data_IF_325286494603
#
_entry.id   IF_325286494603
#
_cell.length_a   1.000
_cell.length_b   1.000
_cell.length_c   1.000
_cell.angle_alpha   90.00
_cell.angle_beta   90.00
_cell.angle_gamma   90.00
#
_symmetry.space_group_name_H-M   'P 1'
#
loop_
_entity.id
_entity.type
_entity.pdbx_description
1 polymer ?
#
# COMPACT_ATOMS: atom_id res chain seq x y z
N UNK A 1 -10.61 -4.62 7.94
CA UNK A 1 -10.71 -3.63 7.18
C UNK A 1 -9.73 -2.88 6.77
N UNK A 2 -9.63 -3.29 5.38
CA UNK A 2 -8.26 -2.88 4.77
C UNK A 2 -7.85 -2.17 4.47
N UNK A 3 -6.47 -2.04 5.39
CA UNK A 3 -5.65 -0.66 5.76
C UNK A 3 -5.03 -0.04 5.04
N UNK A 4 -5.67 0.53 3.78
CA UNK A 4 -5.44 1.22 2.87
C UNK A 4 -4.55 2.50 3.47
N UNK A 5 -5.15 2.94 4.61
CA UNK A 5 -4.14 4.12 5.32
C UNK A 5 -3.40 4.22 5.66
N UNK A 6 -2.73 2.59 6.26
CA UNK A 6 -1.42 2.48 7.17
C UNK A 6 -0.46 2.15 5.90
N UNK A 7 -0.82 1.51 5.05
CA UNK A 7 -0.24 1.11 3.76
C UNK A 7 0.54 2.61 3.19
N UNK A 8 -0.28 3.22 2.99
CA UNK A 8 -0.04 4.40 2.10
C UNK A 8 0.62 5.27 3.09
N UNK A 9 -0.03 5.43 4.27
CA UNK A 9 1.21 6.25 5.20
C UNK A 9 2.23 5.83 5.13
N UNK A 10 2.50 4.43 5.64
CA UNK A 10 4.05 3.88 5.94
C UNK A 10 4.71 3.77 4.66
N UNK A 11 3.86 3.89 3.33
CA UNK A 11 4.92 4.40 1.66
C UNK A 11 5.04 5.82 2.03
N UNK A 12 4.65 6.39 2.29
CA UNK A 12 5.01 7.87 2.64
C UNK A 12 6.24 7.99 3.42
N UNK A 13 5.81 7.76 4.89
CA UNK A 13 7.06 7.23 5.74
C UNK A 13 8.15 7.26 5.15
N UNK A 14 8.66 5.98 4.20
CA UNK A 14 9.47 4.84 4.21
C UNK A 14 10.38 5.38 2.12
N UNK A 15 8.99 5.75 1.57
CA UNK A 15 9.67 6.08 0.28
C UNK A 15 9.67 7.29 0.18
N UNK A 16 8.52 8.06 0.53
CA UNK A 16 8.35 9.67 -0.19
C UNK A 16 7.13 10.19 0.67
N UNK A 17 8.11 11.50 2.18
CA UNK A 17 7.52 12.36 2.82
C UNK A 17 6.41 13.05 2.33
N UNK A 18 6.50 13.15 1.14
CA UNK A 18 5.57 14.17 0.22
C UNK A 18 4.50 13.57 -0.61
N UNK A 19 4.03 12.30 -0.56
CA UNK A 19 3.57 11.18 -1.29
C UNK A 19 1.98 11.49 -0.29
N UNK A 20 0.85 12.07 -1.57
CA UNK A 20 -0.30 12.23 -1.11
C UNK A 20 -0.60 11.13 -0.98
N UNK A 21 -1.08 10.76 0.81
CA UNK A 21 -2.14 9.70 1.54
C UNK A 21 -3.08 9.59 0.97
N UNK A 22 -3.56 10.53 0.86
CA UNK A 22 -4.95 11.29 0.75
C UNK A 22 -5.80 10.58 -0.85
N UNK A 23 -4.86 10.77 -1.64
CA UNK A 23 -4.82 10.21 -3.08
C UNK A 23 -4.86 8.86 -3.13
N UNK A 24 -3.87 8.04 -2.34
CA UNK A 24 -3.66 6.75 -2.45
C UNK A 24 -4.77 6.08 -1.33
N UNK A 25 -4.87 6.55 -0.59
CA UNK A 25 -6.21 6.35 0.06
C UNK A 25 -7.22 5.68 -0.64
N UNK A 26 -7.60 7.06 -1.71
CA UNK A 26 -8.64 7.78 -2.32
C UNK A 26 -8.56 6.18 -3.85
N UNK A 27 -7.56 6.52 -4.08
CA UNK A 27 -7.42 4.92 -5.65
C UNK A 27 -7.61 3.75 -4.83
N UNK A 28 -6.94 3.26 -3.62
CA UNK A 28 -7.13 1.77 -3.10
C UNK A 28 -8.50 1.51 -3.05
N UNK A 29 -9.34 2.66 -2.26
CA UNK A 29 -10.85 2.52 -1.82
C UNK A 29 -11.74 2.26 -3.05
N UNK A 30 -10.80 3.24 -4.11
CA UNK A 30 -11.75 2.71 -5.80
C UNK A 30 -11.46 1.37 -5.89
N UNK A 31 -10.22 1.21 -6.20
CA UNK A 31 -10.04 -0.19 -6.51
C UNK A 31 -10.35 -1.29 -5.78
N UNK A 32 -10.33 -1.63 -4.64
CA UNK A 32 -11.03 -2.30 -3.47
C UNK A 32 -12.35 -2.49 -4.28
N UNK A 33 -13.36 -1.41 -4.65
CA UNK A 33 -15.02 -1.17 -5.20
C UNK A 33 -14.51 -2.17 -6.40
N UNK A 34 -13.45 -1.99 -7.52
CA UNK A 34 -13.49 -2.43 -9.06
C UNK A 34 -13.27 -3.76 -9.03
N UNK A 35 -12.37 -3.72 -7.87
CA UNK A 35 -11.86 -5.57 -7.92
C UNK A 35 -11.83 -5.81 -6.85
N UNK A 36 -12.94 -7.09 -6.63
CA UNK A 36 -12.95 -8.13 -5.29
C UNK A 36 -11.74 -9.06 -5.01
N UNK A 37 -10.66 -8.84 -5.75
CA UNK A 37 -9.31 -9.59 -5.74
C UNK A 37 -8.69 -8.41 -5.09
N UNK A 38 -8.71 -7.16 -5.30
CA UNK A 38 -7.69 -6.22 -4.52
C UNK A 38 -7.78 -6.03 -3.30
N UNK A 39 -8.82 -6.90 -2.52
CA UNK A 39 -7.94 -7.05 -0.85
C UNK A 39 -7.31 -7.95 -1.05
N UNK A 40 -6.89 -8.90 -1.14
CA UNK A 40 -6.05 -9.94 -1.69
C UNK A 40 -4.67 -9.39 -1.71
N UNK A 41 -4.81 -8.52 -2.39
CA UNK A 41 -3.33 -7.37 -2.79
C UNK A 41 -3.00 -6.64 -1.92
N UNK A 42 -4.28 -5.97 -0.70
CA UNK A 42 -4.13 -4.86 -0.18
C UNK A 42 -3.40 -6.13 1.72
N UNK A 43 -3.69 -7.45 1.52
CA UNK A 43 -3.51 -7.94 2.49
C UNK A 43 -2.18 -8.68 2.28
N UNK A 44 -1.67 -8.79 1.43
CA UNK A 44 -0.51 -8.82 0.79
C UNK A 44 0.59 -8.07 0.88
N UNK A 45 0.34 -6.88 0.46
CA UNK A 45 1.13 -5.64 0.75
C UNK A 45 1.57 -5.26 2.05
N UNK A 46 0.00 -5.21 2.98
CA UNK A 46 0.16 -4.85 4.49
C UNK A 46 1.09 -6.09 5.74
N UNK A 47 0.85 -7.13 4.90
CA UNK A 47 1.89 -8.07 5.44
C UNK A 47 3.42 -8.06 5.25
N UNK A 48 3.51 -7.59 4.20
CA UNK A 48 4.94 -7.07 3.24
C UNK A 48 5.33 -5.71 3.82
N UNK A 49 4.99 -5.12 4.20
CA UNK A 49 4.99 -4.36 5.10
C UNK A 49 5.24 -4.28 6.89
N UNK A 50 4.27 -4.96 7.24
CA UNK A 50 4.40 -5.21 8.81
C UNK A 50 5.39 -6.09 9.18
N UNK A 51 6.02 -7.39 8.14
CA UNK A 51 7.39 -7.64 8.55
C UNK A 51 8.20 -7.33 8.27
N UNK A 52 8.26 -6.00 7.74
CA UNK A 52 9.82 -5.49 6.96
C UNK A 52 9.91 -3.81 7.56
N UNK A 53 10.66 -3.31 8.10
CA UNK A 53 10.64 -2.06 8.50
C UNK A 53 11.56 -1.28 7.18
N UNK A 54 10.75 -1.04 6.48
CA UNK A 54 10.62 0.41 5.40
C UNK A 54 12.33 0.53 4.45
N UNK A 55 13.49 -0.49 5.04
CA UNK A 55 14.74 -0.25 4.34
C UNK A 55 15.38 -1.70 3.23
N UNK A 56 13.99 -2.88 3.12
CA UNK A 56 14.56 -4.13 2.87
C UNK A 56 13.05 -4.98 2.24
N UNK A 57 11.82 -3.76 2.86
CA UNK A 57 10.44 -4.14 2.23
C UNK A 57 10.20 -3.48 0.85
N UNK A 58 11.16 -2.86 0.90
CA UNK A 58 10.92 -1.39 -0.23
C UNK A 58 10.88 -2.33 -1.75
N UNK A 59 11.83 -2.85 -2.13
CA UNK A 59 11.41 -3.44 -3.80
C UNK A 59 10.40 -4.22 -3.90
N UNK A 60 10.59 -5.49 -2.69
CA UNK A 60 9.66 -6.49 -2.69
C UNK A 60 8.23 -6.05 -2.56
N UNK A 61 8.09 -5.07 -1.66
CA UNK A 61 6.48 -4.89 -1.51
C UNK A 61 6.45 -3.57 -2.24
N UNK A 62 7.30 -2.83 -2.60
CA UNK A 62 6.58 -1.90 -3.97
C UNK A 62 6.01 -2.81 -5.26
N UNK A 63 6.54 -3.90 -5.47
CA UNK A 63 6.27 -4.30 -6.48
C UNK A 63 4.62 -5.54 -6.74
N UNK A 64 4.97 -5.67 -5.36
CA UNK A 64 3.49 -6.53 -4.83
C UNK A 64 2.31 -5.29 -4.51
N UNK A 65 2.61 -3.96 -4.32
CA UNK A 65 1.66 -2.84 -3.57
C UNK A 65 1.59 -2.04 -5.08
N UNK A 66 2.59 -2.05 -6.09
CA UNK A 66 2.10 -1.13 -7.16
C UNK A 66 1.35 -0.87 -7.93
N UNK A 67 0.31 -2.28 -7.44
CA UNK A 67 -1.30 -1.70 -8.20
C UNK A 67 -2.32 -0.81 -7.48
N UNK A 68 -1.74 -0.61 -5.87
CA UNK A 68 -2.05 0.37 -4.57
C UNK A 68 -1.44 2.05 -4.42
N UNK A 69 0.12 1.64 -4.93
CA UNK A 69 0.96 2.53 -4.40
C UNK A 69 1.63 2.63 -5.88
N UNK A 70 2.12 4.08 -6.37
CA UNK A 70 3.02 4.24 -7.97
C UNK A 70 4.40 3.84 -7.52
#
# INVERSE_FOLDING_TARGET
MTDCQDICSQYADCYDSTYDVGDCRSSCTRAAKDDPDFDQLVDQCENCFDDRSCTSAEFGCASDCSTIVP
#
